data_IF_845215448342
#
_entry.id   IF_845215448342
#
_cell.length_a   1.000
_cell.length_b   1.000
_cell.length_c   1.000
_cell.angle_alpha   90.00
_cell.angle_beta   90.00
_cell.angle_gamma   90.00
#
_symmetry.space_group_name_H-M   'P 1'
#
loop_
_entity.id
_entity.type
_entity.pdbx_description
1 polymer ?
#
# COMPACT_ATOMS: atom_id res chain seq x y z
N UNK A 1 13.02 36.64 -20.33
CA UNK A 1 12.24 35.78 -19.24
C UNK A 1 11.27 35.15 -19.96
N UNK A 2 11.38 33.57 -19.87
CA UNK A 2 10.66 32.92 -20.54
C UNK A 2 10.69 31.68 -19.92
N UNK A 3 9.25 31.37 -19.40
CA UNK A 3 9.09 30.98 -18.29
C UNK A 3 9.55 29.03 -18.80
N UNK A 4 10.12 28.56 -17.89
CA UNK A 4 10.26 26.58 -18.14
C UNK A 4 9.09 26.62 -17.22
N UNK A 5 7.96 26.44 -17.87
CA UNK A 5 7.00 25.66 -17.18
C UNK A 5 7.78 23.81 -17.08
N UNK A 6 7.46 23.40 -15.99
CA UNK A 6 8.73 22.48 -15.40
C UNK A 6 8.06 20.95 -16.14
N UNK A 7 7.62 20.40 -16.92
CA UNK A 7 7.29 19.20 -17.27
C UNK A 7 6.36 18.22 -16.39
N UNK A 8 5.36 18.58 -16.56
CA UNK A 8 3.79 17.79 -16.06
C UNK A 8 3.39 16.25 -16.27
N UNK A 9 4.69 16.17 -17.61
CA UNK A 9 4.27 15.01 -18.06
C UNK A 9 5.16 13.30 -17.77
N UNK A 10 6.02 13.56 -16.63
CA UNK A 10 6.09 12.00 -16.36
C UNK A 10 4.96 11.87 -15.34
N UNK A 11 4.44 10.94 -16.36
CA UNK A 11 3.14 9.60 -15.92
C UNK A 11 1.97 9.81 -15.22
N UNK A 12 0.89 9.42 -15.85
CA UNK A 12 -0.50 8.81 -15.58
C UNK A 12 0.06 7.94 -14.18
N UNK A 13 0.50 7.36 -14.37
CA UNK A 13 0.93 5.90 -13.12
C UNK A 13 1.85 6.50 -12.11
N UNK A 14 2.09 7.75 -11.89
CA UNK A 14 2.96 8.08 -10.77
C UNK A 14 1.98 9.07 -9.87
N UNK A 15 0.83 9.82 -10.69
CA UNK A 15 0.02 10.18 -9.84
C UNK A 15 -1.24 9.35 -9.58
N UNK A 16 -1.53 7.89 -10.46
CA UNK A 16 -2.43 6.66 -9.98
C UNK A 16 -1.68 6.53 -8.98
N UNK A 17 -0.08 5.92 -8.71
CA UNK A 17 0.59 5.45 -7.79
C UNK A 17 0.09 6.61 -6.37
N UNK A 18 0.72 7.57 -6.84
CA UNK A 18 0.47 8.51 -5.37
C UNK A 18 -0.96 8.47 -4.89
N UNK A 19 -1.98 8.62 -5.77
CA UNK A 19 -2.93 8.41 -5.27
C UNK A 19 -3.41 7.05 -4.18
N UNK A 20 -3.23 5.91 -4.59
CA UNK A 20 -3.19 4.60 -4.13
C UNK A 20 -1.97 4.32 -3.06
N UNK A 21 -1.20 5.08 -2.64
CA UNK A 21 -0.40 4.88 -1.77
C UNK A 21 -0.38 5.16 -0.24
N UNK A 22 -1.60 6.00 0.05
CA UNK A 22 -2.27 5.82 1.36
C UNK A 22 -2.84 4.58 1.66
N UNK A 23 -3.39 3.79 0.51
CA UNK A 23 -4.43 2.48 0.69
C UNK A 23 -3.18 1.38 0.41
N UNK A 24 -2.34 1.27 -0.02
CA UNK A 24 -1.01 0.25 -0.21
C UNK A 24 0.00 0.59 0.86
N UNK A 25 0.03 1.84 1.74
CA UNK A 25 0.87 2.17 2.89
C UNK A 25 0.04 1.06 4.11
N UNK A 26 -1.62 1.62 4.43
CA UNK A 26 -1.93 0.87 4.85
C UNK A 26 -2.33 -0.66 4.73
N UNK A 27 -2.44 -1.37 3.88
CA UNK A 27 -2.45 -2.93 3.34
C UNK A 27 -0.85 -3.36 3.74
N UNK A 28 -0.23 -3.04 3.33
CA UNK A 28 1.26 -3.08 4.11
C UNK A 28 1.43 -3.57 5.41
N UNK A 29 0.76 -2.47 6.29
CA UNK A 29 0.45 -2.36 7.76
C UNK A 29 -0.01 -3.62 8.14
N UNK A 30 -1.34 -3.74 7.37
CA UNK A 30 -2.69 -4.32 7.72
C UNK A 30 -1.96 -6.19 7.51
N UNK A 31 -1.14 -6.08 6.65
CA UNK A 31 -0.59 -7.23 6.52
C UNK A 31 0.64 -7.92 7.85
N UNK A 32 1.36 -7.28 7.89
CA UNK A 32 2.68 -7.10 9.10
C UNK A 32 1.75 -7.58 10.36
N UNK A 33 -0.01 -6.81 10.68
CA UNK A 33 -0.39 -6.88 12.09
C UNK A 33 -1.23 -8.51 11.37
N UNK A 34 -1.37 -9.12 10.40
CA UNK A 34 -1.85 -10.15 10.05
C UNK A 34 -1.28 -11.21 10.39
N UNK A 35 0.50 -11.07 9.70
CA UNK A 35 1.17 -12.15 10.26
C UNK A 35 1.53 -12.01 11.53
N UNK A 36 1.48 -11.10 12.33
CA UNK A 36 1.34 -11.30 13.84
C UNK A 36 0.54 -12.23 14.59
N UNK A 37 -0.70 -12.51 13.81
CA UNK A 37 -1.79 -13.14 14.23
C UNK A 37 -2.21 -14.66 13.75
N UNK A 38 -1.78 -14.85 12.70
CA UNK A 38 -1.70 -16.22 12.40
C UNK A 38 -0.47 -16.68 12.16
N UNK A 39 -1.07 -18.56 12.01
CA UNK A 39 0.57 -19.10 12.51
C UNK A 39 1.32 -19.40 11.31
N UNK A 40 2.77 -19.51 11.62
CA UNK A 40 3.65 -19.37 10.37
C UNK A 40 3.52 -20.10 9.42
N UNK A 41 2.73 -21.75 9.60
CA UNK A 41 2.49 -22.10 8.48
C UNK A 41 1.36 -21.67 7.81
N UNK A 42 0.16 -21.01 8.03
CA UNK A 42 -1.10 -20.47 7.21
C UNK A 42 -0.17 -19.00 6.56
N UNK A 43 0.30 -18.26 6.94
CA UNK A 43 1.54 -17.09 6.63
C UNK A 43 2.49 -17.43 5.41
N UNK A 44 3.06 -18.47 5.88
CA UNK A 44 3.61 -19.09 4.64
C UNK A 44 2.47 -19.50 3.29
N UNK A 45 1.66 -20.45 3.33
CA UNK A 45 0.83 -20.85 2.20
C UNK A 45 0.28 -19.79 1.78
N UNK A 46 -0.23 -19.01 2.61
CA UNK A 46 -1.59 -18.41 2.14
C UNK A 46 -1.02 -16.53 1.62
N UNK A 47 -0.22 -16.31 2.50
CA UNK A 47 -0.19 -14.81 2.51
C UNK A 47 1.91 -14.42 2.43
N UNK A 48 2.58 -14.95 2.30
CA UNK A 48 3.94 -14.55 2.48
C UNK A 48 4.16 -13.87 0.94
N UNK A 49 4.01 -14.67 -0.41
CA UNK A 49 3.70 -14.30 -1.74
C UNK A 49 2.98 -12.86 -1.99
N UNK A 50 2.22 -13.04 -1.16
CA UNK A 50 1.38 -11.62 -1.41
C UNK A 50 2.16 -10.22 -0.35
N UNK A 51 2.50 -10.79 0.94
CA UNK A 51 3.42 -9.54 1.41
C UNK A 51 4.63 -9.38 0.55
N UNK A 52 5.46 -10.45 0.01
CA UNK A 52 6.76 -10.27 -0.30
C UNK A 52 6.25 -8.55 -1.47
N UNK A 53 4.89 -8.98 -2.35
CA UNK A 53 4.85 -8.07 -3.84
C UNK A 53 4.52 -6.85 -3.51
N UNK A 54 3.50 -6.58 -2.21
CA UNK A 54 3.27 -5.30 -1.46
C UNK A 54 4.65 -4.53 -0.62
N UNK A 55 5.47 -5.45 -0.24
CA UNK A 55 6.46 -4.96 0.29
C UNK A 55 7.47 -4.40 -0.36
N UNK A 56 7.42 -4.73 -1.87
CA UNK A 56 8.47 -4.30 -3.11
C UNK A 56 7.78 -3.35 -3.38
N UNK A 57 6.66 -2.94 -4.13
CA UNK A 57 5.73 -2.16 -4.41
C UNK A 57 5.99 -0.93 -3.77
N UNK A 58 5.67 -1.01 -1.77
CA UNK A 58 5.97 0.16 -0.94
C UNK A 58 7.48 0.55 -0.83
N UNK A 59 8.54 -0.49 -0.78
CA UNK A 59 9.95 -0.48 -0.62
C UNK A 59 10.27 0.97 -2.17
N UNK A 60 9.63 0.12 -3.21
CA UNK A 60 10.13 0.81 -4.53
C UNK A 60 9.13 2.45 -4.45
N UNK A 61 8.11 2.50 -4.12
CA UNK A 61 7.05 3.87 -4.33
C UNK A 61 6.82 4.83 -3.17
N UNK A 62 7.48 4.54 -1.55
CA UNK A 62 7.22 5.17 -0.43
C UNK A 62 8.20 5.05 0.45
N UNK A 63 8.31 6.08 1.10
CA UNK A 63 9.40 5.33 2.81
C UNK A 63 8.89 5.54 3.55
N UNK A 64 9.13 4.88 4.49
CA UNK A 64 8.32 4.57 5.54
C UNK A 64 8.24 6.13 7.00
N UNK A 65 9.06 6.79 6.85
CA UNK A 65 9.02 8.24 7.19
C UNK A 65 7.76 8.69 7.02
N UNK A 66 7.97 8.76 6.02
CA UNK A 66 6.47 9.32 5.07
C UNK A 66 5.00 8.69 5.70
N UNK A 67 4.82 7.53 5.82
CA UNK A 67 3.97 7.09 5.98
C UNK A 67 2.47 7.06 7.15
N UNK A 68 3.37 8.12 8.36
CA UNK A 68 2.24 8.34 9.53
C UNK A 68 1.03 9.34 8.52
N UNK A 69 2.26 10.36 7.51
CA UNK A 69 1.45 11.31 6.95
C UNK A 69 0.61 10.86 5.59
N UNK A 70 0.52 10.10 5.43
CA UNK A 70 -0.02 9.17 4.09
C UNK A 70 -1.39 8.46 5.25
N UNK A 71 -1.47 8.11 6.08
CA UNK A 71 -2.40 7.27 6.68
C UNK A 71 -3.47 8.51 7.15
N UNK A 72 -2.59 9.48 8.00
CA UNK A 72 -4.02 10.05 8.33
C UNK A 72 -4.70 11.20 7.58
N UNK A 73 -4.29 11.11 6.31
CA UNK A 73 -4.95 11.23 5.19
C UNK A 73 -6.31 9.88 4.43
N UNK A 74 -5.85 8.67 4.78
CA UNK A 74 -6.99 7.96 4.85
C UNK A 74 -8.03 7.51 5.38
N UNK A 75 -9.26 8.07 5.16
CA UNK A 75 -10.53 7.62 6.13
C UNK A 75 -10.92 6.12 5.98
N UNK A 76 -11.51 6.05 7.04
CA UNK A 76 -12.15 4.86 7.84
C UNK A 76 -13.25 3.99 6.83
N UNK A 77 -13.47 4.65 6.03
CA UNK A 77 -14.26 3.70 4.49
C UNK A 77 -12.96 3.51 3.51
N UNK A 78 -11.76 3.62 3.73
CA UNK A 78 -10.98 3.22 3.00
C UNK A 78 -10.53 2.10 3.62
N UNK A 79 -9.92 2.02 5.07
CA UNK A 79 -9.59 1.30 6.33
C UNK A 79 -10.25 -0.11 5.73
N UNK A 80 -11.40 0.49 5.81
CA UNK A 80 -12.26 -0.93 6.22
C UNK A 80 -12.86 -1.54 4.18
N UNK A 81 -12.44 -0.81 3.66
CA UNK A 81 -12.60 -1.45 2.18
C UNK A 81 -11.16 -2.81 2.16
N UNK A 82 -9.57 -2.00 2.92
CA UNK A 82 -8.98 -2.74 3.00
C UNK A 82 -9.32 -3.56 3.60
N UNK A 83 -9.40 -3.96 4.65
CA UNK A 83 -9.63 -4.82 5.64
C UNK A 83 -10.89 -5.75 5.64
N UNK A 84 -12.16 -5.42 5.00
CA UNK A 84 -12.94 -6.60 4.37
C UNK A 84 -12.52 -7.01 3.25
N UNK A 85 -11.19 -6.69 2.15
CA UNK A 85 -10.50 -7.02 1.45
C UNK A 85 -9.48 -8.37 1.79
N UNK A 86 -8.81 -8.30 2.60
CA UNK A 86 -7.97 -8.95 3.71
C UNK A 86 -8.59 -10.15 4.05
N UNK A 87 -9.95 -9.77 4.33
CA UNK A 87 -10.59 -10.72 5.28
C UNK A 87 -11.70 -11.85 4.01
N UNK A 88 -11.72 -11.59 2.82
CA UNK A 88 -11.87 -11.89 1.64
C UNK A 88 -10.59 -12.62 1.13
N UNK A 89 -9.31 -12.40 1.39
CA UNK A 89 -7.85 -13.18 1.50
C UNK A 89 -7.83 -12.31 -0.11
N UNK A 90 -7.59 -11.13 -0.43
CA UNK A 90 -7.49 -10.72 -1.60
C UNK A 90 -7.30 -11.63 -3.06
N UNK A 91 -8.66 -12.42 -3.42
CA UNK A 91 -9.25 -12.89 -4.18
C UNK A 91 -8.80 -13.89 -5.00
N UNK A 92 -8.06 -14.95 -4.26
CA UNK A 92 -7.54 -16.02 -4.87
C UNK A 92 -6.24 -15.71 -6.47
#
# INVERSE_FOLDING_TARGET
MHGVIPDVFRLPHAIATARHLPRIAYLFQALEQLRAAVDAAVWRADWAGHHARVSDLVGRHTDPSRWSGLLATLGERERDLVDRMLARRLDS
#
